data_IF_988383486388
#
_entry.id   IF_988383486388
#
_cell.length_a   1.000
_cell.length_b   1.000
_cell.length_c   1.000
_cell.angle_alpha   90.00
_cell.angle_beta   90.00
_cell.angle_gamma   90.00
#
_symmetry.space_group_name_H-M   'P 1'
#
loop_
_entity.id
_entity.type
_entity.pdbx_description
1 polymer ?
#
# COMPACT_ATOMS: atom_id res chain seq x y z
N UNK A 1 -5.83 20.40 21.06
CA UNK A 1 -6.34 19.73 20.02
C UNK A 1 -5.26 18.59 20.72
N UNK A 2 -5.05 17.34 20.27
CA UNK A 2 -4.55 16.10 20.51
C UNK A 2 -3.58 15.73 19.41
N UNK A 3 -2.82 15.54 19.81
CA UNK A 3 -1.70 15.37 18.29
C UNK A 3 -1.41 13.91 18.31
N UNK A 4 -1.03 13.56 17.08
CA UNK A 4 -1.26 11.94 16.54
C UNK A 4 0.10 12.09 15.45
N UNK A 5 1.86 11.74 15.98
CA UNK A 5 2.45 11.42 14.97
C UNK A 5 2.90 10.07 14.96
N UNK A 6 2.32 9.88 13.45
CA UNK A 6 2.36 8.83 12.66
C UNK A 6 3.65 8.20 11.80
N UNK A 7 3.89 6.96 11.36
CA UNK A 7 4.94 7.22 10.52
C UNK A 7 4.44 5.39 9.40
N UNK A 8 4.70 6.34 8.13
CA UNK A 8 4.47 4.77 7.32
C UNK A 8 5.25 5.22 5.98
N UNK A 9 5.42 3.94 4.74
CA UNK A 9 6.04 4.26 3.92
C UNK A 9 5.32 5.39 2.74
N UNK A 10 5.39 6.22 3.35
CA UNK A 10 3.95 7.46 2.56
C UNK A 10 5.51 7.80 1.22
N UNK A 11 6.65 7.93 1.32
CA UNK A 11 7.34 8.48 0.05
C UNK A 11 7.75 7.83 -1.10
N UNK A 12 7.08 6.21 -0.68
CA UNK A 12 7.58 5.97 -2.38
C UNK A 12 6.51 6.30 -3.24
N UNK A 13 6.84 6.06 -4.63
CA UNK A 13 6.10 6.02 -5.60
C UNK A 13 5.47 5.16 -5.82
N UNK A 14 4.08 4.93 -5.35
CA UNK A 14 3.26 3.99 -5.62
C UNK A 14 1.85 5.12 -4.85
N UNK A 15 0.38 4.54 -5.44
CA UNK A 15 -0.72 5.29 -5.31
C UNK A 15 -1.04 4.34 -3.99
N UNK A 16 -0.79 3.13 -3.89
CA UNK A 16 -1.15 2.10 -2.36
C UNK A 16 -1.14 2.97 -1.26
N UNK A 17 0.08 3.26 -1.52
CA UNK A 17 1.17 3.84 -0.05
C UNK A 17 1.14 5.65 0.04
N UNK A 18 0.50 6.21 -0.99
CA UNK A 18 0.03 7.49 -0.77
C UNK A 18 -1.52 7.45 -0.36
N UNK A 19 -2.67 6.49 -0.71
CA UNK A 19 -3.67 6.56 -0.12
C UNK A 19 -4.19 5.90 0.98
N UNK A 20 -3.12 5.06 1.48
CA UNK A 20 -3.50 4.91 2.55
C UNK A 20 -2.97 5.55 4.12
N UNK A 21 -2.12 6.65 2.89
CA UNK A 21 -1.29 7.34 4.30
C UNK A 21 -1.79 8.85 4.84
N UNK A 22 -2.83 8.90 3.16
CA UNK A 22 -3.83 10.29 3.21
C UNK A 22 -5.24 9.47 4.03
N UNK A 23 -5.72 7.92 4.20
CA UNK A 23 -6.64 7.92 4.36
C UNK A 23 -6.79 8.02 5.84
N UNK A 24 -5.27 7.12 6.36
CA UNK A 24 -5.12 7.18 7.83
C UNK A 24 -4.68 8.88 8.45
N UNK A 25 -4.27 9.72 7.81
CA UNK A 25 -4.64 11.07 8.28
C UNK A 25 -6.15 11.76 9.06
N UNK A 26 -6.85 11.04 7.75
CA UNK A 26 -8.61 11.92 7.42
C UNK A 26 -9.30 10.48 8.46
N UNK A 27 -8.79 9.72 8.43
CA UNK A 27 -9.68 9.13 9.79
C UNK A 27 -8.95 9.23 11.42
N UNK A 28 -7.83 9.78 11.90
CA UNK A 28 -7.30 10.25 12.90
C UNK A 28 -7.92 11.81 12.74
N UNK A 29 -7.89 12.82 12.02
CA UNK A 29 -8.29 13.87 11.98
C UNK A 29 -10.09 13.88 12.05
N UNK A 30 -11.02 12.58 11.72
CA UNK A 30 -12.40 12.71 12.17
C UNK A 30 -12.42 12.10 13.86
N UNK A 31 -11.68 11.68 14.20
CA UNK A 31 -11.42 11.00 15.87
C UNK A 31 -11.45 12.61 16.66
N UNK A 32 -10.77 13.82 15.64
CA UNK A 32 -10.48 15.31 16.59
C UNK A 32 -9.06 15.09 16.70
N UNK A 33 -8.13 14.47 16.49
CA UNK A 33 -6.82 14.23 16.59
C UNK A 33 -5.65 15.43 15.46
N UNK A 34 -4.80 16.09 15.45
CA UNK A 34 -4.37 16.92 14.62
C UNK A 34 -3.17 15.73 14.08
N UNK A 35 -3.47 15.21 12.81
CA UNK A 35 -2.76 13.84 12.53
C UNK A 35 -1.08 14.51 11.90
N UNK A 36 -0.18 14.04 12.04
CA UNK A 36 0.82 14.86 11.26
C UNK A 36 1.80 13.53 11.15
N UNK A 37 1.84 13.08 9.61
CA UNK A 37 2.85 12.05 8.91
C UNK A 37 4.71 12.74 9.56
N UNK A 38 4.68 11.57 9.97
CA UNK A 38 6.45 11.88 9.99
C UNK A 38 7.30 11.54 8.73
N UNK A 39 8.08 12.36 8.16
CA UNK A 39 8.50 12.31 6.52
C UNK A 39 9.76 11.86 6.80
N UNK A 40 9.23 11.01 7.26
CA UNK A 40 10.89 9.83 7.24
C UNK A 40 10.69 9.22 6.13
N UNK A 41 12.05 9.50 5.40
CA UNK A 41 12.22 8.44 4.05
C UNK A 41 13.74 8.02 4.25
N UNK A 42 13.86 7.06 3.91
CA UNK A 42 15.44 6.21 4.21
C UNK A 42 15.77 6.57 2.86
N UNK A 43 17.34 6.58 3.20
CA UNK A 43 18.25 6.78 1.52
C UNK A 43 17.97 6.23 0.72
N UNK A 44 17.69 4.44 0.73
CA UNK A 44 17.57 3.78 -0.13
C UNK A 44 16.01 3.87 -1.12
N UNK A 45 15.27 4.64 -0.24
CA UNK A 45 13.74 4.89 -1.33
C UNK A 45 13.38 5.87 -1.70
N UNK A 46 14.82 7.01 -1.38
CA UNK A 46 14.43 8.27 -1.80
C UNK A 46 14.78 8.21 -3.42
N UNK A 47 13.32 8.69 -4.30
CA UNK A 47 13.33 8.45 -5.59
C UNK A 47 14.34 9.20 -6.22
N UNK A 48 15.47 9.97 -5.97
CA UNK A 48 16.45 10.04 -6.23
C UNK A 48 17.48 9.24 -6.42
N UNK A 49 17.87 8.44 -5.34
CA UNK A 49 18.71 7.30 -5.10
C UNK A 49 18.33 5.96 -5.69
N UNK A 50 16.77 5.67 -6.00
CA UNK A 50 16.32 4.45 -6.61
C UNK A 50 17.14 3.63 -7.97
N UNK A 51 17.37 4.51 -8.35
CA UNK A 51 17.79 4.72 -10.02
C UNK A 51 19.57 3.85 -9.50
N UNK A 52 19.93 4.24 -8.79
CA UNK A 52 21.14 3.97 -8.59
C UNK A 52 21.23 2.38 -8.13
N UNK A 53 20.27 2.45 -6.86
CA UNK A 53 20.36 1.38 -6.21
C UNK A 53 19.75 -0.39 -7.34
N UNK A 54 18.92 -0.01 -8.07
CA UNK A 54 18.22 -1.06 -9.15
C UNK A 54 19.43 -1.49 -9.74
N UNK A 55 20.34 -0.05 -10.20
CA UNK A 55 21.51 -0.46 -11.26
C UNK A 55 22.32 -1.03 -10.44
N UNK A 56 22.60 -1.34 -8.90
CA UNK A 56 23.39 -1.74 -7.76
C UNK A 56 23.48 -3.11 -8.27
N UNK A 57 22.24 -3.21 -8.43
CA UNK A 57 21.39 -4.63 -8.57
C UNK A 57 21.40 -5.51 -9.15
N UNK A 58 21.39 -4.84 -10.61
CA UNK A 58 21.00 -5.41 -11.65
C UNK A 58 22.43 -5.76 -11.91
N UNK A 59 22.85 -7.37 -12.41
CA UNK A 59 23.80 -7.72 -12.71
C UNK A 59 24.03 -7.58 -14.46
N UNK A 60 22.98 -7.71 -14.80
CA UNK A 60 22.60 -7.28 -16.30
C UNK A 60 23.47 -5.67 -17.04
N UNK A 61 23.13 -4.96 -15.80
CA UNK A 61 23.17 -3.49 -16.20
C UNK A 61 24.17 -3.04 -15.49
N UNK A 62 24.92 -3.66 -14.62
CA UNK A 62 25.99 -3.50 -13.92
C UNK A 62 26.97 -3.68 -14.13
N UNK A 63 27.20 -4.65 -15.49
CA UNK A 63 28.50 -5.58 -16.02
C UNK A 63 29.44 -4.08 -16.34
N UNK A 64 29.38 -3.12 -17.07
CA UNK A 64 30.21 -1.95 -17.57
C UNK A 64 29.97 -0.52 -17.59
N UNK A 65 30.49 0.29 -17.98
CA UNK A 65 29.84 1.35 -17.94
C UNK A 65 29.28 2.21 -18.93
N UNK A 66 29.48 1.64 -20.06
CA UNK A 66 28.27 1.72 -21.12
C UNK A 66 26.72 1.32 -20.89
N UNK A 67 26.58 -0.14 -20.22
CA UNK A 67 25.59 -0.63 -19.90
C UNK A 67 24.48 0.57 -18.71
N UNK A 68 25.56 0.92 -17.86
CA UNK A 68 25.25 1.50 -16.95
C UNK A 68 24.88 2.74 -17.50
N UNK A 69 25.82 3.35 -17.96
CA UNK A 69 25.09 5.12 -18.68
C UNK A 69 23.68 4.67 -19.29
N UNK A 70 23.24 3.94 -20.45
CA UNK A 70 22.48 3.13 -20.83
C UNK A 70 20.88 3.62 -19.82
N UNK A 71 21.18 2.45 -18.73
CA UNK A 71 20.52 2.18 -17.54
C UNK A 71 20.22 3.71 -17.14
N UNK A 72 21.01 4.21 -16.84
CA UNK A 72 20.81 5.69 -15.79
C UNK A 72 20.28 6.47 -17.00
N UNK A 73 20.27 7.11 -18.38
CA UNK A 73 19.72 7.13 -19.18
C UNK A 73 18.18 7.18 -19.46
N UNK A 74 17.94 6.08 -19.49
CA UNK A 74 16.77 5.39 -19.45
C UNK A 74 15.73 5.31 -18.29
N UNK A 75 16.43 4.84 -17.04
CA UNK A 75 15.74 4.94 -15.83
C UNK A 75 15.57 5.93 -15.12
N UNK A 76 16.44 7.20 -14.77
CA UNK A 76 16.67 7.72 -14.29
C UNK A 76 15.25 8.69 -14.30
N UNK A 77 15.11 9.18 -15.69
CA UNK A 77 13.98 10.46 -15.74
C UNK A 77 12.51 9.94 -15.15
N UNK A 78 12.58 8.75 -15.58
CA UNK A 78 11.05 8.00 -14.90
C UNK A 78 11.12 8.41 -13.66
N UNK A 79 11.99 7.63 -12.83
CA UNK A 79 11.98 7.71 -11.74
C UNK A 79 11.91 9.34 -10.82
N UNK A 80 12.59 10.49 -11.56
CA UNK A 80 12.57 11.19 -11.38
C UNK A 80 10.93 11.98 -11.07
N UNK A 81 11.25 11.80 -12.76
CA UNK A 81 9.44 12.92 -12.71
C UNK A 81 8.24 12.48 -11.77
N UNK A 82 8.31 10.89 -12.31
CA UNK A 82 7.15 9.85 -11.33
C UNK A 82 7.58 10.37 -9.81
N UNK A 83 8.44 10.35 -8.90
CA UNK A 83 9.19 11.07 -7.79
C UNK A 83 8.76 12.17 -7.68
N UNK A 84 8.63 12.98 -8.42
CA UNK A 84 8.73 14.90 -8.25
C UNK A 84 6.59 14.72 -8.25
N UNK A 85 6.33 14.09 -9.17
CA UNK A 85 4.96 13.91 -9.32
C UNK A 85 4.60 13.69 -7.45
N UNK A 86 4.51 12.90 -7.27
CA UNK A 86 4.30 12.07 -6.37
C UNK A 86 4.38 13.31 -4.73
N UNK A 87 5.72 13.82 -4.86
CA UNK A 87 6.19 14.62 -3.98
C UNK A 87 5.36 15.78 -4.23
N UNK A 88 4.63 16.18 -4.73
CA UNK A 88 4.03 17.52 -5.10
C UNK A 88 2.83 17.01 -4.59
N UNK A 89 2.06 16.14 -4.85
CA UNK A 89 0.66 15.39 -4.22
C UNK A 89 0.74 15.09 -3.04
N UNK A 90 2.32 14.73 -2.29
CA UNK A 90 2.00 14.45 -0.86
C UNK A 90 1.68 15.69 -0.37
N UNK A 91 3.01 17.00 -0.83
CA UNK A 91 3.04 18.16 0.22
C UNK A 91 1.69 19.03 -0.24
N UNK A 92 0.93 18.57 -1.25
CA UNK A 92 -0.51 19.08 -1.10
C UNK A 92 -1.81 18.48 -0.08
N UNK A 93 -1.49 17.07 -0.39
CA UNK A 93 -2.46 16.35 0.74
C UNK A 93 -1.84 15.88 2.14
N UNK A 94 -1.25 15.90 2.14
CA UNK A 94 -0.64 15.37 3.79
C UNK A 94 0.00 16.31 4.45
N UNK A 95 -0.14 16.19 5.62
CA UNK A 95 0.33 16.95 6.73
C UNK A 95 1.71 16.34 7.17
N UNK A 96 2.75 16.80 6.54
CA UNK A 96 4.20 16.00 6.33
C UNK A 96 4.79 16.85 7.81
N UNK A 97 5.80 16.17 8.71
CA UNK A 97 6.43 16.72 9.39
C UNK A 97 7.93 17.38 8.57
N UNK A 98 8.89 18.00 9.48
CA UNK A 98 9.93 18.22 8.80
C UNK A 98 10.61 16.91 8.68
N UNK A 99 11.63 16.89 7.27
CA UNK A 99 11.87 15.54 6.62
C UNK A 99 13.09 14.81 7.69
N UNK A 100 13.17 13.55 8.13
CA UNK A 100 14.26 12.93 8.66
C UNK A 100 15.14 11.90 7.39
N UNK A 101 15.82 12.22 7.51
CA UNK A 101 16.95 11.07 6.53
C UNK A 101 18.02 10.26 7.75
N UNK A 102 18.61 11.11 8.56
CA UNK A 102 19.69 10.08 9.07
C UNK A 102 18.67 10.94 10.82
N UNK A 103 18.82 9.79 11.42
CA UNK A 103 17.76 9.51 13.10
C UNK A 103 18.84 9.92 14.27
N UNK A 104 20.29 10.41 13.74
CA UNK A 104 21.04 10.66 14.39
C UNK A 104 21.22 12.54 14.52
N UNK A 105 21.70 12.70 13.59
CA UNK A 105 21.52 13.98 13.03
C UNK A 105 20.39 14.84 13.15
N UNK A 106 18.98 14.39 12.20
CA UNK A 106 17.47 14.69 12.84
C UNK A 106 16.60 14.67 14.16
N UNK A 107 17.19 13.85 15.34
CA UNK A 107 16.73 13.69 15.90
C UNK A 107 15.77 14.64 16.74
N UNK A 108 16.18 16.19 16.83
CA UNK A 108 15.14 17.96 17.17
C UNK A 108 14.39 17.47 16.16
N UNK A 109 13.84 17.15 14.92
CA UNK A 109 13.00 18.07 14.14
C UNK A 109 11.54 16.33 13.93
N UNK A 110 12.06 15.62 15.20
CA UNK A 110 10.70 14.24 15.48
C UNK A 110 9.89 15.25 16.53
N UNK A 111 8.55 14.73 15.56
CA UNK A 111 7.39 16.17 16.80
C UNK A 111 7.30 15.02 17.69
N UNK A 112 7.24 16.29 18.88
CA UNK A 112 6.57 15.92 19.94
C UNK A 112 4.58 15.20 19.73
N UNK A 113 4.25 14.45 20.62
CA UNK A 113 2.93 13.52 20.21
C UNK A 113 2.43 13.47 21.65
N UNK A 114 0.81 12.68 21.37
CA UNK A 114 0.47 12.50 22.66
C UNK A 114 0.65 10.99 22.40
N UNK A 115 0.32 11.04 21.05
CA UNK A 115 0.59 9.50 21.20
C UNK A 115 1.43 9.11 19.23
N UNK A 116 2.36 8.08 19.50
CA UNK A 116 3.49 7.87 18.47
C UNK A 116 2.19 6.62 17.62
N UNK A 117 2.13 6.21 16.33
CA UNK A 117 1.89 5.54 15.55
C UNK A 117 2.73 5.07 14.63
N UNK A 118 2.47 3.86 14.31
CA UNK A 118 3.04 2.77 13.31
C UNK A 118 1.49 2.38 12.38
N UNK A 119 1.88 3.61 11.02
CA UNK A 119 0.52 2.89 9.93
C UNK A 119 0.68 1.82 9.33
N UNK A 120 -0.72 2.12 8.34
CA UNK A 120 -0.43 1.12 7.39
C UNK A 120 0.67 1.01 6.54
N UNK A 121 0.38 -0.02 5.43
CA UNK A 121 1.59 -0.52 4.49
C UNK A 121 2.65 -1.57 5.22
N UNK A 122 3.46 -1.85 4.28
CA UNK A 122 4.82 -3.37 4.32
C UNK A 122 5.59 -2.46 5.28
N UNK A 123 5.07 -1.66 6.50
CA UNK A 123 6.15 -0.89 7.48
C UNK A 123 7.30 -2.15 8.60
N UNK A 124 6.97 -3.18 8.92
CA UNK A 124 7.54 -4.13 9.28
C UNK A 124 8.17 -5.46 8.74
N UNK A 125 7.78 -5.36 7.37
CA UNK A 125 8.23 -6.33 6.09
C UNK A 125 9.87 -5.07 6.02
N UNK A 126 10.58 -6.55 5.25
CA UNK A 126 11.60 -6.49 5.21
C UNK A 126 11.76 -5.33 3.59
N UNK A 127 12.88 -4.28 4.59
CA UNK A 127 13.00 -2.69 3.57
C UNK A 127 14.37 -3.28 2.81
N UNK A 128 14.54 -3.02 1.45
CA UNK A 128 15.89 -3.00 0.63
C UNK A 128 16.50 -4.50 1.03
N UNK A 129 17.66 -4.00 1.33
CA UNK A 129 18.50 -5.25 1.27
C UNK A 129 19.16 -5.64 2.87
N UNK A 130 18.20 -4.56 3.75
CA UNK A 130 18.46 -4.52 4.96
C UNK A 130 17.61 -5.02 6.47
N UNK A 131 17.75 -5.40 7.72
CA UNK A 131 16.79 -6.44 8.74
C UNK A 131 15.77 -5.27 8.73
N UNK A 132 14.84 -5.35 9.52
CA UNK A 132 14.07 -4.77 10.25
C UNK A 132 14.13 -3.54 10.67
N UNK A 133 13.64 -2.10 10.38
CA UNK A 133 13.66 -1.09 10.47
C UNK A 133 13.60 -0.49 11.86
N UNK A 134 14.05 -0.14 13.05
CA UNK A 134 13.24 0.10 14.00
C UNK A 134 12.62 1.49 13.75
N UNK A 135 12.51 2.32 13.31
CA UNK A 135 11.92 3.41 13.02
C UNK A 135 10.18 3.04 12.89
N UNK A 136 10.00 1.86 11.85
CA UNK A 136 8.53 1.95 11.67
C UNK A 136 8.08 0.75 12.95
N UNK A 137 8.94 0.76 13.93
CA UNK A 137 8.43 0.23 15.34
C UNK A 137 8.43 1.25 16.30
N UNK A 138 8.67 2.31 15.62
CA UNK A 138 8.33 3.53 17.06
C UNK A 138 9.69 3.79 18.19
N UNK A 139 10.54 3.26 17.48
CA UNK A 139 12.17 3.35 18.39
C UNK A 139 12.61 4.75 18.70
N UNK A 140 12.09 5.58 18.11
CA UNK A 140 12.15 7.50 18.13
C UNK A 140 11.24 7.59 18.87
N UNK A 141 9.91 7.28 19.41
CA UNK A 141 9.04 7.20 20.49
C UNK A 141 9.60 7.55 21.99
N UNK A 142 9.19 8.14 22.68
CA UNK A 142 9.33 8.25 24.50
C UNK A 142 8.65 7.14 24.87
N UNK A 143 10.21 7.19 25.87
CA UNK A 143 9.56 5.67 26.62
C UNK A 143 8.29 5.22 27.31
N UNK A 144 7.64 6.85 27.85
CA UNK A 144 6.27 6.51 28.59
C UNK A 144 5.36 6.82 27.75
N UNK A 145 5.36 7.49 26.28
CA UNK A 145 4.74 8.08 25.80
C UNK A 145 3.56 6.48 24.88
N UNK A 146 2.09 6.55 24.81
CA UNK A 146 1.78 5.90 24.18
C UNK A 146 2.32 5.73 22.77
N UNK A 147 1.78 4.09 22.33
CA UNK A 147 2.08 3.82 21.44
C UNK A 147 1.69 2.42 20.40
N UNK A 148 1.14 2.92 19.39
CA UNK A 148 -0.06 2.11 18.29
C UNK A 148 0.16 1.63 17.47
N UNK A 149 -0.39 0.36 16.91
CA UNK A 149 -0.12 0.34 15.76
C UNK A 149 -1.42 0.03 14.70
N UNK A 150 -1.45 0.46 13.86
CA UNK A 150 -2.31 1.09 12.88
C UNK A 150 -2.68 -0.23 11.42
N UNK A 151 -3.55 -0.84 11.57
CA UNK A 151 -3.46 -2.08 10.37
C UNK A 151 -1.80 -2.01 9.90
N UNK A 152 -0.97 -1.98 10.47
CA UNK A 152 0.49 -2.50 10.06
C UNK A 152 0.18 -3.65 9.52
N UNK A 153 1.88 -3.98 8.33
CA UNK A 153 1.26 -5.41 8.01
C UNK A 153 3.03 -5.57 7.87
N UNK A 154 3.55 -7.31 7.23
CA UNK A 154 4.45 -7.64 7.64
C UNK A 154 4.63 -8.03 6.12
N UNK A 155 4.18 -8.49 5.27
CA UNK A 155 3.36 -8.51 4.29
C UNK A 155 4.29 -10.31 3.27
N UNK A 156 4.57 -11.02 4.87
CA UNK A 156 4.87 -12.43 4.63
C UNK A 156 4.01 -12.98 5.72
N UNK A 157 3.91 -13.83 5.02
CA UNK A 157 3.48 -15.23 6.40
C UNK A 157 4.67 -15.52 7.10
N UNK A 158 5.46 -15.79 7.26
CA UNK A 158 6.29 -15.96 8.05
C UNK A 158 7.63 -15.34 8.37
N UNK A 159 8.57 -15.64 9.39
CA UNK A 159 9.62 -15.57 9.40
C UNK A 159 10.35 -16.20 10.49
N UNK A 160 11.76 -16.34 9.88
CA UNK A 160 12.79 -17.41 10.52
C UNK A 160 12.72 -16.46 12.28
N UNK A 161 13.44 -17.71 13.32
CA UNK A 161 13.11 -17.39 14.93
C UNK A 161 13.85 -16.42 15.16
N UNK A 162 15.08 -16.22 14.38
CA UNK A 162 15.83 -15.04 15.18
C UNK A 162 15.52 -13.60 14.61
N UNK A 163 14.36 -13.42 13.74
CA UNK A 163 13.57 -12.06 13.13
C UNK A 163 12.89 -12.39 14.09
N UNK A 164 11.61 -12.69 14.43
CA UNK A 164 11.03 -13.16 15.39
C UNK A 164 11.84 -12.50 16.72
N UNK A 165 12.49 -12.98 17.14
CA UNK A 165 13.09 -12.72 18.73
C UNK A 165 13.15 -11.31 18.41
N UNK A 166 13.75 -10.66 16.89
CA UNK A 166 13.94 -8.95 17.45
C UNK A 166 12.72 -8.20 17.15
N UNK A 167 11.69 -8.49 16.61
CA UNK A 167 10.69 -8.23 16.31
C UNK A 167 9.79 -8.42 18.58
N UNK A 168 10.25 -9.52 18.71
CA UNK A 168 9.83 -9.30 20.18
C UNK A 168 10.16 -7.96 21.04
N UNK A 169 11.78 -7.97 20.81
CA UNK A 169 12.19 -6.38 21.13
C UNK A 169 11.42 -5.53 20.85
N UNK A 170 11.56 -4.72 19.47
CA UNK A 170 10.92 -3.71 18.83
C UNK A 170 9.21 -3.57 18.77
N UNK A 171 8.53 -4.72 19.44
CA UNK A 171 6.99 -4.44 19.71
C UNK A 171 6.68 -4.11 21.29
N UNK A 172 8.29 -4.47 21.93
CA UNK A 172 7.67 -3.65 23.09
C UNK A 172 7.17 -2.79 23.18
N UNK A 173 5.95 -2.34 24.57
CA UNK A 173 5.70 -1.20 24.58
C UNK A 173 4.61 -0.30 23.93
N UNK A 174 4.05 -1.29 22.97
CA UNK A 174 2.89 -1.25 22.17
C UNK A 174 2.08 -1.15 22.96
N UNK A 175 0.82 -0.24 23.16
CA UNK A 175 -0.20 -0.85 24.01
C UNK A 175 -1.37 -1.34 22.93
N UNK A 176 -1.28 -1.04 21.72
CA UNK A 176 -1.96 -1.95 21.40
C UNK A 176 -1.69 -1.97 19.74
N UNK A 177 -1.72 -3.34 18.90
CA UNK A 177 -1.43 -3.66 17.65
C UNK A 177 -2.65 -4.34 17.01
N UNK A 178 -2.60 -3.16 16.07
CA UNK A 178 -3.86 -3.46 14.80
C UNK A 178 -2.79 -3.99 13.71
N UNK A 179 -3.43 -5.40 13.06
CA UNK A 179 -2.47 -5.73 11.79
C UNK A 179 -3.80 -5.65 10.41
N UNK A 180 -3.09 -5.38 9.20
CA UNK A 180 -3.94 -5.54 8.20
C UNK A 180 -4.16 -7.17 7.36
N UNK A 181 -3.15 -7.82 7.61
CA UNK A 181 -3.51 -9.48 7.41
C UNK A 181 -3.26 -10.19 8.44
N UNK A 182 -4.13 -11.35 8.68
CA UNK A 182 -3.84 -12.58 9.47
C UNK A 182 -3.19 -12.98 9.55
N UNK A 183 -2.04 -13.07 8.90
CA UNK A 183 -0.49 -14.05 8.73
C UNK A 183 0.27 -12.77 9.84
N UNK A 184 0.23 -11.84 9.93
CA UNK A 184 0.72 -10.68 10.69
C UNK A 184 0.36 -11.13 12.52
N UNK A 185 -0.99 -11.28 12.77
CA UNK A 185 -1.59 -11.42 13.98
C UNK A 185 -0.50 -12.82 14.26
N UNK A 186 -0.58 -13.81 13.49
CA UNK A 186 0.69 -14.70 14.09
C UNK A 186 1.80 -14.82 14.03
N UNK A 187 2.25 -13.80 13.70
CA UNK A 187 3.50 -13.11 13.34
C UNK A 187 3.89 -12.39 15.10
N UNK A 188 3.10 -11.40 15.56
CA UNK A 188 2.97 -11.02 16.25
C UNK A 188 2.70 -11.74 17.85
N UNK A 189 1.21 -13.04 17.81
CA UNK A 189 1.47 -13.68 18.51
C UNK A 189 2.64 -14.33 19.13
N UNK A 190 3.70 -15.58 17.78
CA UNK A 190 4.64 -16.00 17.86
C UNK A 190 5.68 -14.68 18.77
N UNK A 191 5.85 -13.45 18.45
CA UNK A 191 6.70 -12.22 19.13
C UNK A 191 6.42 -12.36 20.60
N UNK A 192 5.21 -12.55 21.23
CA UNK A 192 4.70 -12.52 22.66
C UNK A 192 3.62 -11.43 22.34
N UNK A 193 2.82 -10.91 21.52
CA UNK A 193 2.43 -9.88 21.75
C UNK A 193 1.19 -10.29 21.37
N UNK A 194 -0.53 -9.78 21.71
CA UNK A 194 -1.80 -9.88 21.63
C UNK A 194 -1.80 -8.77 20.06
N UNK A 195 -2.74 -8.78 18.44
CA UNK A 195 -2.92 -8.38 17.76
C UNK A 195 -3.78 -8.54 17.10
N UNK A 196 -5.07 -7.46 16.51
CA UNK A 196 -6.02 -8.07 16.27
C UNK A 196 -6.20 -7.50 14.55
N UNK A 197 -6.48 -8.37 13.68
CA UNK A 197 -6.69 -8.18 12.29
C UNK A 197 -7.91 -6.69 12.11
N UNK A 198 -7.35 -5.90 11.54
CA UNK A 198 -8.33 -4.59 10.94
C UNK A 198 -8.36 -4.44 9.39
N UNK A 199 -8.89 -3.89 8.95
CA UNK A 199 -9.04 -2.86 7.81
C UNK A 199 -8.32 -2.09 7.22
N UNK A 200 -7.67 -2.67 6.09
CA UNK A 200 -6.74 -0.88 5.66
C UNK A 200 -7.23 -0.13 5.98
N UNK A 201 -6.62 1.18 5.88
CA UNK A 201 -6.82 2.57 6.49
C UNK A 201 -8.10 3.04 5.08
N UNK A 202 -7.77 2.38 3.80
CA UNK A 202 -8.34 2.64 2.57
C UNK A 202 -10.02 2.33 2.42
N UNK A 203 -9.80 0.88 3.12
CA UNK A 203 -11.32 0.52 3.28
C UNK A 203 -11.81 0.70 4.53
N UNK A 204 -11.39 1.31 5.76
CA UNK A 204 -11.99 2.26 6.95
C UNK A 204 -12.47 3.55 5.78
N UNK A 205 -12.02 4.37 5.90
CA UNK A 205 -12.12 6.02 5.07
C UNK A 205 -13.34 5.47 4.23
N UNK A 206 -13.85 4.26 3.18
CA UNK A 206 -15.21 3.78 2.93
C UNK A 206 -14.96 4.19 1.00
N UNK A 207 -16.04 3.67 0.44
CA UNK A 207 -16.10 4.10 -0.85
C UNK A 207 -16.64 5.31 -1.39
N UNK A 208 -17.47 5.59 -0.25
CA UNK A 208 -18.50 7.31 -0.65
C UNK A 208 -17.72 8.28 -0.67
N UNK A 209 -16.91 8.19 0.48
CA UNK A 209 -15.78 9.75 0.72
C UNK A 209 -14.87 9.24 -0.48
N UNK A 210 -14.13 8.06 -0.60
CA UNK A 210 -13.32 7.87 -1.85
C UNK A 210 -14.26 8.58 -3.52
N UNK A 211 -15.77 7.97 -3.73
CA UNK A 211 -16.16 8.60 -4.28
C UNK A 211 -16.30 10.01 -4.52
N UNK A 212 -15.92 10.89 -3.72
CA UNK A 212 -15.80 12.21 -3.24
C UNK A 212 -14.51 12.81 -3.76
N UNK A 213 -13.77 12.28 -3.90
CA UNK A 213 -12.44 12.63 -4.56
C UNK A 213 -11.89 11.99 -5.88
N UNK A 214 -13.04 11.67 -6.92
CA UNK A 214 -12.97 11.35 -8.03
C UNK A 214 -12.53 12.24 -8.65
N UNK A 215 -11.44 12.28 -9.91
CA UNK A 215 -11.44 13.44 -11.04
C UNK A 215 -12.11 13.04 -11.96
N UNK A 216 -12.91 13.86 -12.84
CA UNK A 216 -13.45 13.71 -14.38
C UNK A 216 -12.19 12.66 -15.52
N UNK A 217 -13.08 11.69 -15.76
CA UNK A 217 -12.28 10.92 -16.80
C UNK A 217 -13.07 10.58 -18.39
N UNK A 218 -12.39 10.48 -19.38
CA UNK A 218 -13.11 10.45 -20.65
C UNK A 218 -13.37 8.48 -21.13
N UNK A 219 -12.41 8.01 -20.51
CA UNK A 219 -12.25 6.46 -20.35
C UNK A 219 -13.43 5.97 -20.18
N UNK A 220 -14.10 5.04 -21.07
CA UNK A 220 -15.33 4.07 -20.69
C UNK A 220 -15.11 2.69 -21.05
N UNK A 221 -15.65 1.78 -20.82
CA UNK A 221 -16.12 0.32 -21.31
C UNK A 221 -14.48 0.07 -21.71
N UNK A 222 -13.87 -0.38 -20.19
CA UNK A 222 -12.30 -0.75 -20.03
C UNK A 222 -12.10 -1.66 -19.48
N UNK A 223 -11.22 -2.69 -19.68
CA UNK A 223 -10.44 -3.63 -18.37
C UNK A 223 -8.94 -2.92 -17.84
N UNK A 224 -8.71 -2.52 -16.59
CA UNK A 224 -8.03 -1.98 -16.40
C UNK A 224 -7.04 -2.59 -15.66
N UNK A 225 -5.51 -2.73 -16.05
CA UNK A 225 -4.46 -3.34 -15.99
C UNK A 225 -3.89 -2.70 -14.69
N UNK A 226 -3.59 -3.09 -13.86
CA UNK A 226 -2.56 -2.38 -12.69
C UNK A 226 -1.80 -4.04 -11.99
N UNK A 227 -0.56 -3.42 -12.38
CA UNK A 227 0.63 -4.49 -11.90
C UNK A 227 1.41 -3.63 -11.28
N UNK A 228 2.09 -4.52 -10.15
CA UNK A 228 3.05 -4.18 -9.35
C UNK A 228 4.40 -4.65 -9.99
N UNK A 229 3.93 -6.10 -10.07
CA UNK A 229 5.53 -6.70 -10.32
C UNK A 229 5.40 -7.04 -12.05
N UNK A 230 6.52 -6.89 -12.56
CA UNK A 230 6.62 -7.61 -13.92
C UNK A 230 6.30 -8.98 -14.20
N UNK A 231 5.05 -9.13 -15.01
CA UNK A 231 4.82 -10.67 -15.48
C UNK A 231 3.94 -10.98 -16.58
N UNK A 232 4.48 -11.36 -17.60
CA UNK A 232 4.13 -11.53 -19.23
C UNK A 232 3.32 -12.06 -19.53
N UNK A 233 2.99 -13.45 -18.26
CA UNK A 233 1.74 -13.91 -18.97
C UNK A 233 0.78 -13.20 -18.28
N UNK A 234 0.18 -12.38 -17.17
CA UNK A 234 -0.31 -11.33 -16.58
C UNK A 234 -0.46 -10.66 -17.78
N UNK A 235 0.25 -9.80 -18.82
CA UNK A 235 0.07 -9.36 -19.78
C UNK A 235 -0.50 -9.82 -21.05
N UNK A 236 -0.62 -10.83 -21.03
CA UNK A 236 -1.07 -11.59 -22.65
C UNK A 236 -2.54 -12.13 -22.08
N UNK A 237 -2.84 -12.91 -20.84
CA UNK A 237 -3.96 -12.80 -20.64
C UNK A 237 -4.91 -11.43 -20.26
N UNK A 238 -4.51 -10.38 -20.14
CA UNK A 238 -4.81 -9.15 -19.68
C UNK A 238 -5.58 -8.88 -21.30
N UNK A 239 -4.64 -9.17 -22.17
CA UNK A 239 -5.12 -8.38 -23.78
C UNK A 239 -6.26 -9.39 -24.23
N UNK A 240 -6.07 -10.95 -23.96
CA UNK A 240 -7.23 -11.71 -24.76
C UNK A 240 -8.45 -11.58 -23.88
N UNK A 241 -8.28 -11.47 -22.94
CA UNK A 241 -9.23 -11.24 -21.65
C UNK A 241 -9.99 -10.14 -21.89
N UNK A 242 -9.56 -9.09 -22.36
CA UNK A 242 -10.20 -7.54 -22.94
C UNK A 242 -10.49 -7.85 -24.27
N UNK A 243 -9.97 -8.68 -24.67
CA UNK A 243 -10.81 -9.04 -26.39
C UNK A 243 -11.78 -9.91 -26.60
N UNK A 244 -12.10 -10.53 -25.69
CA UNK A 244 -12.93 -11.84 -25.90
C UNK A 244 -14.24 -11.05 -24.66
N UNK A 245 -13.83 -10.20 -23.80
CA UNK A 245 -14.87 -9.43 -22.80
C UNK A 245 -15.59 -8.22 -24.05
N UNK A 246 -14.74 -7.81 -25.23
CA UNK A 246 -15.01 -6.88 -26.22
C UNK A 246 -14.76 -5.62 -25.59
N UNK A 247 -13.60 -5.39 -24.71
CA UNK A 247 -13.37 -4.12 -24.01
C UNK A 247 -12.24 -3.17 -24.26
N UNK A 248 -11.55 -2.32 -24.39
CA UNK A 248 -10.17 -1.91 -24.50
C UNK A 248 -9.74 -2.13 -23.06
N UNK A 249 -8.39 -2.33 -23.88
CA UNK A 249 -6.98 -2.87 -22.57
C UNK A 249 -6.73 -1.08 -22.35
N UNK A 250 -6.76 -1.06 -21.03
CA UNK A 250 -5.64 0.06 -20.64
C UNK A 250 -4.36 0.10 -19.49
N UNK A 251 -3.81 0.36 -19.19
CA UNK A 251 -2.89 0.13 -18.56
C UNK A 251 -2.36 1.22 -17.75
N UNK A 252 -2.62 1.40 -16.32
CA UNK A 252 -2.07 2.54 -15.41
C UNK A 252 -0.45 1.84 -15.03
N UNK A 253 0.67 2.39 -15.07
CA UNK A 253 2.04 2.48 -14.33
C UNK A 253 2.59 3.75 -13.73
N UNK A 254 3.20 3.59 -13.31
CA UNK A 254 4.58 4.74 -12.22
C UNK A 254 5.34 4.43 -13.31
N UNK A 255 5.70 3.27 -14.21
CA UNK A 255 7.56 3.30 -14.87
C UNK A 255 6.91 3.75 -16.50
N UNK A 256 7.59 4.08 -16.83
CA UNK A 256 7.46 4.73 -18.33
C UNK A 256 7.95 3.84 -19.37
N UNK A 257 8.30 2.86 -19.17
CA UNK A 257 9.02 1.69 -19.67
C UNK A 257 7.92 0.41 -20.22
N UNK A 258 6.89 0.34 -19.54
CA UNK A 258 5.72 0.00 -19.52
C UNK A 258 4.67 0.50 -20.99
N UNK A 259 5.33 1.39 -21.66
CA UNK A 259 4.29 2.28 -22.53
C UNK A 259 4.94 1.38 -23.83
N UNK A 260 5.55 0.71 -23.33
CA UNK A 260 5.73 -0.63 -24.92
C UNK A 260 5.17 -2.09 -24.64
N UNK A 261 4.56 -2.43 -23.53
CA UNK A 261 3.84 -3.12 -23.08
C UNK A 261 2.18 -3.25 -23.56
N UNK A 262 1.25 -4.71 -23.68
CA UNK A 262 -0.07 -4.47 -23.78
C UNK A 262 -0.92 -3.47 -22.90
N UNK A 263 -2.49 -2.64 -23.83
CA UNK A 263 -2.94 -1.92 -23.50
C UNK A 263 -3.04 -0.16 -23.48
N UNK A 264 -4.14 0.21 -23.55
CA UNK A 264 -3.62 1.65 -24.04
C UNK A 264 -2.88 2.31 -22.20
N UNK A 265 -1.66 3.09 -22.34
CA UNK A 265 -0.75 3.37 -21.51
C UNK A 265 -1.32 4.60 -20.98
N UNK A 266 -1.23 4.81 -19.45
CA UNK A 266 -1.69 5.70 -18.74
C UNK A 266 -0.10 5.83 -17.79
N UNK A 267 0.60 7.25 -18.12
CA UNK A 267 1.51 7.42 -16.75
C UNK A 267 1.76 7.80 -15.81
N UNK A 268 1.73 7.67 -14.50
CA UNK A 268 2.24 8.33 -13.64
C UNK A 268 0.65 9.35 -13.12
N UNK A 269 -0.31 8.68 -13.13
CA UNK A 269 -1.42 9.29 -12.84
C UNK A 269 -1.10 10.52 -11.52
N UNK A 270 -2.23 11.04 -11.18
CA UNK A 270 -2.15 11.71 -9.44
C UNK A 270 -3.29 10.78 -9.19
N UNK A 271 -2.82 10.18 -7.66
CA UNK A 271 -3.76 9.28 -6.99
C UNK A 271 -5.10 9.52 -6.96
N UNK A 272 -5.57 10.24 -6.88
CA UNK A 272 -7.11 10.82 -7.37
C UNK A 272 -7.31 10.33 -8.52
N UNK A 273 -6.90 10.76 -9.53
CA UNK A 273 -7.14 9.95 -11.09
C UNK A 273 -6.88 8.87 -11.49
N UNK A 274 -5.68 8.06 -10.69
CA UNK A 274 -5.94 6.32 -10.89
C UNK A 274 -7.44 5.93 -9.87
N UNK A 275 -7.63 6.67 -9.11
CA UNK A 275 -8.64 5.88 -8.44
C UNK A 275 -9.94 6.36 -9.18
N UNK A 276 -9.99 7.47 -9.74
CA UNK A 276 -11.21 7.25 -11.07
C UNK A 276 -11.06 6.11 -12.02
N UNK A 277 -10.07 6.28 -12.46
CA UNK A 277 -9.51 4.96 -13.56
C UNK A 277 -9.67 3.64 -13.21
N UNK A 278 -10.23 3.21 -11.69
CA UNK A 278 -10.57 1.88 -11.00
C UNK A 278 -12.31 2.27 -10.89
N UNK A 279 -12.64 3.33 -10.12
CA UNK A 279 -13.77 3.43 -10.14
C UNK A 279 -15.03 3.42 -11.21
N UNK A 280 -14.28 3.48 -12.81
CA UNK A 280 -15.07 3.64 -13.75
C UNK A 280 -14.38 2.20 -14.49
N UNK A 281 -13.85 1.33 -14.33
CA UNK A 281 -13.33 0.32 -15.12
C UNK A 281 -14.28 -0.77 -14.50
N UNK A 282 -14.82 -1.12 -15.65
CA UNK A 282 -15.70 -2.88 -15.94
C UNK A 282 -15.21 -3.83 -15.60
N UNK A 283 -13.37 -4.20 -15.68
CA UNK A 283 -12.74 -4.90 -14.76
C UNK A 283 -11.63 -4.69 -14.78
N UNK A 284 -11.04 -5.08 -13.54
CA UNK A 284 -9.73 -4.74 -13.16
C UNK A 284 -9.02 -5.66 -13.30
N UNK A 285 -7.76 -6.06 -13.81
CA UNK A 285 -6.94 -7.16 -13.37
C UNK A 285 -5.64 -6.69 -12.79
N UNK A 286 -5.27 -7.07 -11.75
CA UNK A 286 -4.36 -7.02 -10.98
C UNK A 286 -3.71 -7.98 -9.90
N UNK A 287 -2.44 -7.79 -9.51
CA UNK A 287 -1.67 -8.11 -8.31
C UNK A 287 -1.14 -7.66 -7.32
N UNK A 288 -1.87 -6.36 -6.80
CA UNK A 288 -1.74 -5.57 -6.14
C UNK A 288 -2.93 -5.43 -5.30
N UNK A 289 -2.50 -5.56 -3.61
CA UNK A 289 -3.32 -5.62 -2.71
C UNK A 289 -4.52 -4.03 -2.66
N UNK A 290 -3.99 -2.94 -2.82
CA UNK A 290 -4.69 -2.03 -3.12
C UNK A 290 -5.16 -1.90 -4.55
N UNK A 291 -5.00 -2.11 -5.56
CA UNK A 291 -5.93 -2.19 -6.59
C UNK A 291 -7.09 -3.50 -6.34
N UNK A 292 -7.16 -4.55 -5.82
CA UNK A 292 -8.14 -5.25 -4.60
C UNK A 292 -8.70 -4.63 -4.30
N UNK A 293 -8.15 -4.15 -3.17
CA UNK A 293 -8.92 -3.14 -2.00
C UNK A 293 -10.00 -2.06 -2.55
N UNK A 294 -9.31 -1.47 -3.67
CA UNK A 294 -10.33 -0.50 -4.32
C UNK A 294 -11.08 -0.72 -5.25
N UNK A 295 -11.12 -1.91 -6.31
CA UNK A 295 -11.94 -3.10 -6.76
C UNK A 295 -13.00 -3.21 -5.98
N UNK A 296 -12.77 -4.19 -4.99
CA UNK A 296 -13.55 -4.38 -3.45
C UNK A 296 -14.99 -3.00 -3.24
N UNK A 297 -13.73 -1.78 -2.68
CA UNK A 297 -14.95 -0.68 -2.58
C UNK A 297 -14.97 0.21 -3.45
N UNK A 298 -15.43 0.00 -4.97
CA UNK A 298 -15.87 0.76 -6.23
C UNK A 298 -17.10 -0.31 -6.35
N UNK A 299 -17.26 -1.45 -6.16
CA UNK A 299 -18.05 -2.24 -6.71
C UNK A 299 -17.65 -3.11 -8.28
N UNK A 300 -16.15 -3.19 -8.76
CA UNK A 300 -15.56 -3.22 -9.60
C UNK A 300 -15.53 -4.46 -10.28
N UNK A 301 -15.84 -5.62 -11.13
CA UNK A 301 -15.50 -6.98 -11.05
C UNK A 301 -14.02 -6.57 -11.45
N UNK A 302 -13.29 -8.42 -11.02
CA UNK A 302 -11.61 -8.34 -11.20
C UNK A 302 -11.36 -9.79 -11.29
N UNK A 303 -10.16 -9.78 -11.99
CA UNK A 303 -9.41 -10.70 -11.59
C UNK A 303 -8.04 -10.65 -10.73
N UNK A 304 -7.79 -11.08 -9.50
CA UNK A 304 -6.37 -11.29 -8.94
C UNK A 304 -5.30 -12.47 -9.76
N UNK A 305 -4.38 -11.58 -10.02
CA UNK A 305 -3.14 -12.71 -10.47
C UNK A 305 -1.84 -12.28 -9.25
N UNK A 306 -1.95 -13.67 -8.44
CA UNK A 306 -1.24 -13.36 -7.16
C UNK A 306 0.20 -13.13 -8.14
N UNK A 307 1.06 -12.58 -6.63
CA UNK A 307 2.49 -11.95 -7.02
C UNK A 307 3.06 -13.20 -6.55
N UNK A 308 4.36 -13.20 -7.44
CA UNK A 308 5.50 -14.56 -6.79
C UNK A 308 5.96 -14.14 -5.50
N UNK A 309 5.50 -13.12 -5.06
CA UNK A 309 6.07 -12.32 -3.46
C UNK A 309 4.86 -12.08 -2.78
N UNK A 310 5.20 -12.07 -1.55
CA UNK A 310 4.37 -11.01 -0.68
C UNK A 310 2.72 -11.42 -0.83
N UNK A 311 2.57 -12.57 -1.35
CA UNK A 311 1.11 -12.91 -1.68
C UNK A 311 0.05 -13.00 -0.48
N UNK A 312 0.56 -13.20 0.46
CA UNK A 312 0.00 -12.82 2.24
C UNK A 312 -1.09 -11.85 2.03
N UNK A 313 -1.10 -10.88 1.37
CA UNK A 313 -2.32 -10.14 1.86
C UNK A 313 -3.44 -9.93 1.26
N UNK A 314 -2.88 -10.33 -0.51
CA UNK A 314 -3.60 -10.52 -0.98
C UNK A 314 -4.48 -11.75 -0.83
N UNK A 315 -3.95 -12.79 -0.56
CA UNK A 315 -4.86 -14.29 -0.09
C UNK A 315 -5.67 -13.36 1.00
N UNK A 316 -5.54 -12.52 2.06
CA UNK A 316 -5.57 -12.67 3.56
C UNK A 316 -7.04 -11.66 3.31
N UNK A 317 -6.89 -11.09 2.21
CA UNK A 317 -8.39 -9.53 1.60
C UNK A 317 -9.00 -10.62 0.72
N UNK A 318 -8.93 -11.59 0.18
CA UNK A 318 -9.83 -12.53 -0.85
C UNK A 318 -10.62 -13.40 0.00
N UNK A 319 -9.98 -13.87 1.19
CA UNK A 319 -10.17 -14.78 2.16
C UNK A 319 -11.81 -14.30 2.98
N UNK A 320 -11.08 -12.78 3.62
CA UNK A 320 -12.02 -11.84 4.60
C UNK A 320 -13.19 -11.73 3.50
N UNK A 321 -13.65 -11.46 2.53
CA UNK A 321 -14.95 -10.79 1.51
C UNK A 321 -15.07 -12.19 1.04
N UNK A 322 -14.74 -13.47 0.97
CA UNK A 322 -15.35 -14.91 0.42
C UNK A 322 -14.81 -14.41 -1.06
N UNK A 323 -13.95 -13.91 -1.91
CA UNK A 323 -13.56 -13.76 -3.19
C UNK A 323 -12.51 -14.87 -3.69
N UNK A 324 -11.72 -15.63 -3.16
CA UNK A 324 -11.10 -16.47 -3.28
C UNK A 324 -11.26 -16.67 -5.27
N UNK A 325 -12.28 -17.55 -4.94
CA UNK A 325 -12.74 -16.95 -6.76
C UNK A 325 -12.50 -16.69 -7.58
N UNK A 326 -11.71 -15.23 -7.63
CA UNK A 326 -11.36 -14.07 -7.88
C UNK A 326 -9.90 -14.67 -8.56
N UNK A 327 -8.77 -15.61 -7.91
CA UNK A 327 -7.91 -15.32 -8.13
C UNK A 327 -7.86 -16.58 -9.10
N UNK A 328 -6.64 -15.94 -10.50
CA UNK A 328 -6.50 -16.52 -11.71
C UNK A 328 -5.58 -17.99 -11.44
N UNK A 329 -6.56 -19.27 -11.90
CA UNK A 329 -5.66 -20.33 -11.55
C UNK A 329 -5.14 -20.68 -13.28
N UNK A 330 -5.94 -20.31 -13.83
CA UNK A 330 -5.28 -20.59 -15.28
C UNK A 330 -5.56 -19.60 -16.36
N UNK A 331 -4.24 -19.91 -17.11
CA UNK A 331 -4.06 -18.36 -18.19
C UNK A 331 -5.41 -18.92 -19.21
N UNK A 332 -5.83 -19.97 -19.32
CA UNK A 332 -7.00 -19.98 -20.00
C UNK A 332 -8.23 -20.03 -19.37
N UNK A 333 -8.63 -19.55 -18.36
CA UNK A 333 -10.04 -19.51 -17.51
C UNK A 333 -9.92 -18.23 -17.62
N UNK A 334 -11.16 -17.53 -18.27
CA UNK A 334 -11.86 -16.79 -18.62
C UNK A 334 -13.36 -15.93 -18.06
N UNK A 335 -13.56 -17.46 -17.65
CA UNK A 335 -14.96 -17.24 -16.97
C UNK A 335 -15.36 -16.05 -15.85
N UNK A 336 -14.42 -15.67 -15.93
CA UNK A 336 -14.84 -14.16 -14.73
C UNK A 336 -15.54 -12.95 -15.40
N UNK A 337 -15.11 -13.08 -16.74
CA UNK A 337 -16.74 -12.79 -17.49
C UNK A 337 -17.78 -12.68 -17.25
N UNK A 338 -18.02 -13.87 -17.08
CA UNK A 338 -19.61 -14.70 -16.78
C UNK A 338 -20.19 -14.44 -15.39
N UNK A 339 -19.27 -14.90 -15.04
CA UNK A 339 -19.35 -15.03 -13.04
C UNK A 339 -19.04 -13.80 -12.63
N UNK A 340 -19.72 -12.80 -12.47
CA UNK A 340 -19.96 -11.68 -11.96
C UNK A 340 -20.05 -11.81 -10.75
N UNK A 341 -19.25 -11.11 -9.54
CA UNK A 341 -19.03 -10.61 -8.35
C UNK A 341 -20.79 -10.49 -7.88
N UNK A 342 -21.50 -10.73 -6.78
CA UNK A 342 -22.38 -10.60 -5.73
C UNK A 342 -21.99 -9.00 -4.69
N UNK A 343 -22.16 -8.25 -5.07
CA UNK A 343 -21.57 -6.93 -4.05
C UNK A 343 -22.31 -7.03 -3.00
N UNK A 344 -24.01 -7.71 -3.08
CA UNK A 344 -24.45 -7.04 -2.13
C UNK A 344 -23.71 -7.88 -0.74
N UNK A 345 -23.38 -9.02 -0.73
CA UNK A 345 -22.93 -10.08 -0.13
C UNK A 345 -21.60 -9.31 0.22
N UNK A 346 -20.47 -8.55 -0.50
CA UNK A 346 -19.18 -7.99 -0.04
C UNK A 346 -19.62 -6.85 0.39
N UNK A 347 -20.33 -5.99 0.16
CA UNK A 347 -20.54 -4.61 1.04
C UNK A 347 -21.21 -4.98 2.25
N UNK A 348 -22.43 -6.20 2.55
CA UNK A 348 -22.47 -5.86 3.97
C UNK A 348 -21.70 -6.59 4.54
N UNK A 349 -20.55 -7.70 3.91
CA UNK A 349 -19.31 -8.15 5.41
C UNK A 349 -18.50 -7.00 5.07
N UNK A 350 -18.08 -5.71 4.35
CA UNK A 350 -17.27 -4.55 4.03
C UNK A 350 -17.85 -3.55 5.28
N UNK A 351 -19.37 -3.51 5.40
CA UNK A 351 -19.86 -2.83 6.44
C UNK A 351 -19.48 -3.13 7.62
N UNK A 352 -20.02 -4.53 8.27
CA UNK A 352 -19.32 -5.62 9.35
C UNK A 352 -17.83 -5.02 9.86
N UNK A 353 -16.90 -4.98 9.05
CA UNK A 353 -15.44 -5.09 8.94
C UNK A 353 -15.11 -3.76 9.85
N UNK A 354 -15.95 -2.78 8.72
CA UNK A 354 -15.58 -1.29 8.66
C UNK A 354 -16.18 -0.71 10.31
N UNK A 355 -16.88 -1.53 10.63
CA UNK A 355 -17.50 -1.42 11.96
C UNK A 355 -16.81 -1.77 13.32
N UNK A 356 -16.31 -2.77 12.87
CA UNK A 356 -15.12 -3.51 14.11
C UNK A 356 -13.94 -2.89 14.21
N UNK A 357 -13.34 -2.30 12.88
CA UNK A 357 -12.27 -1.50 13.04
C UNK A 357 -12.77 -0.41 13.29
N UNK A 358 -13.42 0.59 12.90
CA UNK A 358 -13.63 1.76 13.95
C UNK A 358 -14.00 1.86 15.19
N UNK A 359 -14.62 0.61 16.09
CA UNK A 359 -14.80 0.29 17.05
C UNK A 359 -13.19 0.27 17.88
N UNK A 360 -12.53 -0.65 17.51
CA UNK A 360 -10.82 -0.89 17.51
C UNK A 360 -10.29 0.55 17.67
N UNK A 361 -10.45 1.31 16.16
CA UNK A 361 -9.63 2.59 16.51
C UNK A 361 -9.72 3.23 17.13
N UNK A 362 -11.25 2.98 17.84
CA UNK A 362 -11.65 4.50 18.50
C UNK A 362 -11.36 3.85 19.74
N UNK A 363 -11.36 2.52 20.40
CA UNK A 363 -10.58 2.29 21.35
C UNK A 363 -8.98 2.52 21.59
N UNK A 364 -8.02 2.39 20.35
CA UNK A 364 -6.60 2.59 20.87
C UNK A 364 -6.32 3.89 21.25
N UNK A 365 -7.24 5.17 20.58
CA UNK A 365 -7.10 6.13 20.70
C UNK A 365 -7.43 6.40 22.19
N UNK A 366 -8.60 6.07 22.67
CA UNK A 366 -9.01 6.85 23.83
C UNK A 366 -8.91 6.11 24.93
N UNK A 367 -8.67 4.70 24.88
CA UNK A 367 -8.51 4.05 25.87
C UNK A 367 -7.34 4.95 27.02
N UNK A 368 -7.11 4.82 28.22
CA UNK A 368 -6.81 5.77 29.17
C UNK A 368 -7.39 7.50 29.65
N UNK A 369 -8.57 7.31 28.91
CA UNK A 369 -8.92 8.90 29.16
C UNK A 369 -10.42 8.79 29.80
N UNK A 370 -11.21 7.85 30.70
CA UNK A 370 -11.94 7.24 31.95
C UNK A 370 -11.73 7.51 33.10
#
# INVERSE_FOLDING_TARGET
MKKICFITRHAIVNYGSFLQTYATQKLFEDYGYNAEVLDYVREDEEYHNVTELLLKKSKKWNRNTFTRLIYRIVQWPDHYICGRAFEKERAKYLNLSERITNLVADASKIPTADIYCTGSDQVWGEIAQDDVDPMYFLSFAPHDAKKIAFSASFGKESYPKERIDKFKELLRGYDYITVREDSAVNIVNRAGYEATQILDPTMIFGGDRWRKQLLPIHEKGYVLLYQLNANHEMDEYAKQFADKAGLKLLRVSVEAHNCMRVGKFKLCLSPFKFLSYIANAEYMITDSFHGTAFAIMFNRQFVEVLPKEKIARNLSVLKQFGLEDRILNSLSDFSYIDKKIDYKIVDDTLEKYRRQSNELLKKCLYDGEM
#
